data_IF_207941001338
#
_entry.id   IF_207941001338
#
_cell.length_a   1.000
_cell.length_b   1.000
_cell.length_c   1.000
_cell.angle_alpha   90.00
_cell.angle_beta   90.00
_cell.angle_gamma   90.00
#
_symmetry.space_group_name_H-M   'P 1'
#
loop_
_entity.id
_entity.type
_entity.pdbx_description
1 polymer ?
#
# COMPACT_ATOMS: atom_id res chain seq x y z
N UNK A 1 6.19 -4.36 -8.36
CA UNK A 1 7.07 -5.71 -7.71
C UNK A 1 7.46 -6.92 -8.76
N UNK A 2 6.92 -6.87 -10.39
CA UNK A 2 7.67 -7.59 -11.41
C UNK A 2 7.60 -9.09 -11.51
N UNK A 3 6.31 -9.31 -10.36
CA UNK A 3 5.71 -10.49 -10.67
C UNK A 3 5.11 -11.26 -11.97
N UNK A 4 5.32 -12.15 -12.12
CA UNK A 4 4.90 -12.59 -13.76
C UNK A 4 3.76 -12.46 -13.84
N UNK A 5 2.49 -13.08 -12.45
CA UNK A 5 1.00 -12.70 -12.65
C UNK A 5 0.85 -11.22 -12.40
N UNK A 6 1.25 -10.18 -12.58
CA UNK A 6 1.20 -8.74 -12.98
C UNK A 6 1.55 -8.68 -14.52
N UNK A 7 2.02 -9.53 -15.34
CA UNK A 7 2.89 -8.86 -16.32
C UNK A 7 1.70 -9.89 -17.45
N UNK A 8 0.74 -10.51 -17.52
CA UNK A 8 0.09 -10.89 -18.32
C UNK A 8 0.25 -10.20 -19.65
N UNK A 9 -0.01 -10.68 -20.95
CA UNK A 9 -0.05 -10.42 -22.32
C UNK A 9 -1.46 -9.32 -22.23
N UNK A 10 -2.29 -9.90 -21.91
CA UNK A 10 -3.89 -9.03 -21.99
C UNK A 10 -3.88 -7.55 -20.87
N UNK A 11 -3.12 -7.85 -19.95
CA UNK A 11 -2.39 -6.61 -19.12
C UNK A 11 -1.92 -6.16 -20.14
N UNK A 12 -0.71 -5.81 -20.44
CA UNK A 12 0.37 -5.44 -20.85
C UNK A 12 -0.54 -4.61 -22.95
N UNK A 13 -1.64 -5.39 -23.30
CA UNK A 13 -1.91 -5.18 -24.11
C UNK A 13 -3.27 -3.86 -23.99
N UNK A 14 -3.80 -3.99 -22.77
CA UNK A 14 -4.85 -3.31 -22.69
C UNK A 14 -4.10 -1.91 -22.02
N UNK A 15 -3.28 -1.69 -21.00
CA UNK A 15 -2.45 -0.89 -21.11
C UNK A 15 -1.62 -0.28 -22.01
N UNK A 16 -0.97 -0.94 -22.97
CA UNK A 16 -0.96 -0.03 -24.82
C UNK A 16 -1.77 0.44 -24.73
N UNK A 17 -2.95 -0.07 -25.37
CA UNK A 17 -4.52 1.10 -25.80
C UNK A 17 -4.92 1.60 -24.89
N UNK A 18 -4.65 1.84 -23.83
CA UNK A 18 -5.05 3.37 -22.87
C UNK A 18 -3.94 4.01 -22.65
N UNK A 19 -2.46 3.73 -23.42
CA UNK A 19 -1.63 4.51 -23.20
C UNK A 19 -0.92 4.80 -21.36
N UNK A 20 -1.29 3.77 -20.97
CA UNK A 20 -0.61 3.55 -19.17
C UNK A 20 0.65 3.02 -19.63
N UNK A 21 1.39 3.66 -18.94
CA UNK A 21 3.24 3.24 -19.26
C UNK A 21 2.88 2.58 -17.57
N UNK A 22 3.44 1.15 -18.10
CA UNK A 22 3.69 0.22 -16.82
C UNK A 22 4.84 -0.13 -16.43
N UNK A 23 5.67 0.54 -14.92
CA UNK A 23 6.73 0.35 -14.32
C UNK A 23 6.69 -1.23 -13.88
N UNK A 24 8.07 -1.37 -13.85
CA UNK A 24 9.01 -2.80 -13.14
C UNK A 24 9.80 -2.54 -12.12
N UNK A 25 9.91 -2.93 -11.26
CA UNK A 25 11.01 -2.81 -10.36
C UNK A 25 12.44 -3.55 -10.62
N UNK A 26 13.51 -3.62 -10.35
CA UNK A 26 14.34 -4.71 -10.94
C UNK A 26 14.00 -5.57 -9.59
N UNK A 27 14.09 -7.08 -10.03
CA UNK A 27 13.88 -7.88 -9.18
C UNK A 27 14.90 -7.96 -7.80
N UNK A 28 13.76 -8.20 -6.77
CA UNK A 28 14.05 -8.22 -5.58
C UNK A 28 14.23 -6.63 -4.88
N UNK A 29 13.83 -5.54 -5.48
CA UNK A 29 14.16 -4.43 -5.42
C UNK A 29 12.74 -3.46 -4.19
N UNK A 30 11.91 -4.00 -4.16
CA UNK A 30 10.82 -3.54 -4.05
C UNK A 30 10.87 -3.01 -2.34
N UNK A 31 11.70 -3.73 -1.56
CA UNK A 31 11.86 -2.96 -0.06
C UNK A 31 13.05 -1.55 -0.70
N UNK A 32 13.19 -1.21 -2.19
CA UNK A 32 13.90 -0.20 -1.92
C UNK A 32 13.60 1.23 -2.49
N UNK A 33 12.34 0.38 -3.92
CA UNK A 33 11.68 1.53 -4.75
C UNK A 33 10.30 1.34 -4.93
N UNK A 34 9.74 0.51 -4.19
CA UNK A 34 8.02 0.31 -3.59
C UNK A 34 7.82 1.19 -2.39
N UNK A 35 7.03 2.73 -2.85
CA UNK A 35 7.03 3.29 -1.75
C UNK A 35 6.09 2.94 -0.38
N UNK A 36 5.16 1.94 -1.06
CA UNK A 36 4.13 1.18 -0.30
C UNK A 36 4.91 0.92 0.53
N UNK A 37 5.52 0.03 0.33
CA UNK A 37 6.08 -1.04 1.52
C UNK A 37 7.73 -0.07 2.38
N UNK A 38 7.89 0.80 1.50
CA UNK A 38 8.64 1.83 2.12
C UNK A 38 8.91 2.53 3.18
N UNK A 39 7.27 3.03 3.09
CA UNK A 39 6.68 4.14 4.15
C UNK A 39 5.81 3.80 4.73
N UNK A 40 4.50 3.52 3.95
CA UNK A 40 3.40 3.74 3.78
C UNK A 40 2.58 2.40 4.61
N UNK A 41 3.21 1.03 4.21
CA UNK A 41 2.76 -0.44 5.34
C UNK A 41 2.92 -0.16 6.62
N UNK A 42 4.41 0.47 6.87
CA UNK A 42 4.80 0.10 8.36
C UNK A 42 3.81 1.38 9.32
N UNK A 43 3.28 2.19 8.65
CA UNK A 43 2.28 3.10 9.49
C UNK A 43 0.94 2.69 9.32
N UNK A 44 0.53 2.04 8.17
CA UNK A 44 -0.47 1.56 8.48
C UNK A 44 -1.05 -0.22 9.22
N UNK A 45 0.70 -0.94 9.43
CA UNK A 45 0.15 -1.90 10.70
C UNK A 45 0.21 -1.04 12.21
N UNK A 46 0.96 -0.12 12.25
CA UNK A 46 0.63 0.55 13.41
C UNK A 46 -0.91 0.95 14.03
N UNK A 47 -1.40 1.85 13.10
CA UNK A 47 -2.90 1.88 12.76
C UNK A 47 -3.61 0.90 13.20
N UNK A 48 -3.44 -0.57 12.65
CA UNK A 48 -4.18 -0.96 12.27
C UNK A 48 -4.56 -1.96 13.70
N UNK A 49 -3.56 -1.82 14.13
CA UNK A 49 -3.07 -2.65 15.64
C UNK A 49 -3.62 -2.00 16.69
N UNK A 50 -3.56 -0.73 16.31
CA UNK A 50 -4.51 0.18 17.21
C UNK A 50 -6.24 0.06 17.05
N UNK A 51 -6.75 -0.17 15.51
CA UNK A 51 -7.70 -0.08 15.54
C UNK A 51 -8.37 -1.18 15.84
N UNK A 52 -7.64 -2.25 15.92
CA UNK A 52 -8.43 -3.86 16.29
C UNK A 52 -8.19 -3.51 17.60
N UNK A 53 -7.30 -3.23 18.61
CA UNK A 53 -6.89 -2.88 20.10
C UNK A 53 -8.80 -2.38 20.40
N UNK A 54 -8.73 -1.24 19.89
CA UNK A 54 -10.03 -0.16 19.96
C UNK A 54 -11.33 -1.09 20.00
N UNK A 55 -11.32 -1.80 18.53
CA UNK A 55 -12.61 -2.89 18.75
C UNK A 55 -12.43 -3.62 19.55
N UNK A 56 -11.70 -4.71 20.00
CA UNK A 56 -12.02 -5.16 20.81
C UNK A 56 -12.32 -4.76 22.38
N UNK A 57 -12.03 -3.73 22.48
CA UNK A 57 -12.05 -2.87 23.74
C UNK A 57 -13.29 -2.26 23.40
N UNK A 58 -14.20 -1.53 22.84
CA UNK A 58 -15.45 -1.28 22.48
C UNK A 58 -16.39 -2.68 22.50
N UNK A 59 -16.47 -3.71 21.76
CA UNK A 59 -17.54 -4.15 21.57
C UNK A 59 -17.15 -5.87 22.13
N UNK A 60 -15.74 -6.16 23.35
CA UNK A 60 -15.76 -7.17 23.48
C UNK A 60 -15.00 -8.44 22.34
N UNK A 61 -15.18 -7.66 21.17
CA UNK A 61 -14.76 -9.34 20.08
C UNK A 61 -13.59 -9.12 19.37
N UNK A 62 -13.37 -9.48 18.62
CA UNK A 62 -11.85 -9.54 18.15
C UNK A 62 -12.31 -9.20 16.19
N UNK A 63 -11.20 -8.62 15.80
CA UNK A 63 -11.65 -8.45 14.10
C UNK A 63 -12.48 -10.01 13.83
N UNK A 64 -13.61 -9.97 12.50
CA UNK A 64 -13.76 -10.99 11.69
C UNK A 64 -13.91 -10.17 10.68
N UNK A 65 -14.68 -11.25 9.54
CA UNK A 65 -14.77 -10.86 8.22
C UNK A 65 -16.19 -9.91 7.67
N UNK A 66 -16.57 -9.64 8.49
CA UNK A 66 -17.65 -8.93 8.62
C UNK A 66 -17.67 -7.33 9.05
N UNK A 67 -16.54 -7.28 10.31
CA UNK A 67 -16.08 -5.78 10.62
C UNK A 67 -14.53 -5.32 10.26
N UNK A 68 -14.50 -6.27 9.28
CA UNK A 68 -12.81 -6.15 8.48
C UNK A 68 -12.45 -4.99 7.81
N UNK A 69 -13.45 -4.83 6.84
CA UNK A 69 -13.47 -3.37 6.40
C UNK A 69 -13.83 -2.09 6.91
N UNK A 70 -14.61 -1.94 7.56
CA UNK A 70 -14.60 -0.81 8.71
C UNK A 70 -13.32 -0.78 9.55
N UNK A 71 -12.87 -1.43 9.81
CA UNK A 71 -11.99 -1.37 11.08
C UNK A 71 -10.65 -0.98 10.19
N UNK A 72 -10.36 -1.51 8.95
CA UNK A 72 -9.47 -1.58 7.99
C UNK A 72 -9.44 -0.02 7.36
N UNK A 73 -10.88 0.18 7.21
CA UNK A 73 -10.93 1.61 6.73
C UNK A 73 -10.40 2.46 7.43
N UNK A 74 -10.73 2.75 8.96
CA UNK A 74 -10.10 3.43 9.63
C UNK A 74 -8.82 3.73 9.93
N UNK A 75 -8.01 2.54 9.93
CA UNK A 75 -6.66 2.31 9.94
C UNK A 75 -5.74 3.08 8.38
N UNK A 76 -6.57 2.79 7.35
CA UNK A 76 -6.04 3.34 5.91
C UNK A 76 -6.00 4.71 5.64
N UNK A 77 -7.55 5.54 6.90
CA UNK A 77 -7.88 6.97 6.43
C UNK A 77 -6.88 7.34 7.54
N UNK A 78 -5.98 7.07 8.50
CA UNK A 78 -4.84 7.55 9.52
C UNK A 78 -3.37 7.33 8.82
N UNK A 79 -3.41 6.23 8.20
CA UNK A 79 -1.76 5.59 7.57
C UNK A 79 -1.71 6.42 6.11
N UNK A 80 -2.75 6.66 5.37
CA UNK A 80 -2.53 7.05 4.05
C UNK A 80 -2.95 8.66 3.76
N UNK A 81 -2.51 9.48 4.35
CA UNK A 81 -2.08 11.17 4.49
C UNK A 81 -1.29 11.51 3.23
N UNK A 82 -1.35 12.89 2.93
CA UNK A 82 -0.70 13.46 2.04
C UNK A 82 1.02 13.33 2.30
N UNK A 83 1.39 14.19 3.90
CA UNK A 83 2.35 13.40 3.92
C UNK A 83 3.28 12.38 4.19
N UNK A 84 2.53 11.04 4.38
CA UNK A 84 3.07 9.63 4.47
C UNK A 84 3.33 9.21 3.03
N UNK A 85 2.46 9.89 1.88
CA UNK A 85 2.62 9.58 0.36
C UNK A 85 3.50 10.29 0.07
N UNK A 86 3.81 11.56 0.27
CA UNK A 86 4.89 12.52 -0.04
C UNK A 86 6.55 11.79 0.32
N UNK A 87 6.38 11.50 1.44
CA UNK A 87 7.30 10.62 2.16
C UNK A 87 7.65 9.34 1.73
N UNK A 88 6.78 8.74 0.75
CA UNK A 88 6.73 7.54 0.16
C UNK A 88 7.70 7.84 -0.88
N UNK A 89 7.18 8.86 -2.09
CA UNK A 89 8.35 9.09 -2.76
C UNK A 89 9.79 9.83 -2.60
N UNK A 90 9.71 10.37 -1.85
CA UNK A 90 10.96 11.09 -1.05
C UNK A 90 12.22 9.74 -0.71
N UNK A 91 11.51 8.21 -0.03
CA UNK A 91 12.55 7.58 0.38
C UNK A 91 12.60 6.97 -1.00
N UNK A 92 12.11 6.84 -2.10
CA UNK A 92 11.94 5.82 -2.92
C UNK A 92 12.80 6.60 -4.13
N UNK A 93 13.43 8.15 -3.72
CA UNK A 93 14.07 8.58 -4.85
C UNK A 93 13.82 9.30 -5.91
N UNK A 94 11.95 9.61 -6.35
CA UNK A 94 11.26 9.67 -6.78
C UNK A 94 10.98 11.14 -7.42
N UNK A 95 10.82 11.59 -5.90
CA UNK A 95 11.30 13.02 -5.72
C UNK A 95 11.64 13.64 -4.33
N UNK A 96 12.73 14.52 -4.67
CA UNK A 96 13.52 14.69 -5.46
C UNK A 96 13.99 13.67 -6.21
N UNK A 97 14.14 13.60 -7.65
CA UNK A 97 15.11 12.83 -8.24
C UNK A 97 16.55 13.04 -7.99
N UNK A 98 17.25 12.23 -7.24
CA UNK A 98 18.35 12.30 -7.13
C UNK A 98 19.30 11.01 -7.52
#
# INVERSE_FOLDING_TARGET
DGHALHLTLDFIKYSHAHNIVTLCYPPHATHVFQGLNVAVFGVLKTFWTEECHRWEKETGGIVNKDSFLLIFGRAYQHAFTKSTILLAFQKTGVIPFD
#
